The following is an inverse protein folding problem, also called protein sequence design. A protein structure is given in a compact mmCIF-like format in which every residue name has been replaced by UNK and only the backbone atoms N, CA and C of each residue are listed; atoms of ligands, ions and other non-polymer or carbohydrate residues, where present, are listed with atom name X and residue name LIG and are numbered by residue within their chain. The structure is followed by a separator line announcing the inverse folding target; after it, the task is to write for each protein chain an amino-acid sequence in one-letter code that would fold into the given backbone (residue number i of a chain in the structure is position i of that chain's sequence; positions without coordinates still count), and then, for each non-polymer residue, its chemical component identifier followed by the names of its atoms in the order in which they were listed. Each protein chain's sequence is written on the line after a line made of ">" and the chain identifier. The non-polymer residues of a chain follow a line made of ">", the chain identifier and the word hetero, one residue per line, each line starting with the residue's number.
data_IF_257474632738
#
_entry.id   IF_257474632738
#
_cell.length_a   1.000
_cell.length_b   1.000
_cell.length_c   1.000
_cell.angle_alpha   90.00
_cell.angle_beta   90.00
_cell.angle_gamma   90.00
#
_symmetry.space_group_name_H-M   'P 1'
#
loop_
_entity.id
_entity.type
_entity.pdbx_description
1 polymer ?
#
# COMPACT_ATOMS: atom_id res chain seq x y z
N UNK A 1 -12.25 -7.63 6.53
CA UNK A 1 -11.63 -8.80 5.64
C UNK A 1 -10.48 -8.78 5.69
N UNK A 2 -9.69 -9.90 5.32
CA UNK A 2 -8.11 -10.51 5.46
C UNK A 2 -8.15 -11.04 4.09
N UNK A 3 -6.96 -11.04 3.19
CA UNK A 3 -6.67 -11.42 2.40
C UNK A 3 -5.13 -12.21 1.86
N UNK A 4 -5.13 -13.06 1.35
CA UNK A 4 -3.98 -14.26 1.48
C UNK A 4 -3.01 -13.63 0.32
N UNK A 5 -1.69 -12.86 -0.19
CA UNK A 5 -1.27 -12.23 -1.03
C UNK A 5 0.16 -13.51 -0.91
N UNK A 6 0.53 -13.22 -2.51
CA UNK A 6 1.83 -14.32 -2.25
C UNK A 6 2.60 -13.28 -2.45
N UNK A 7 3.30 -12.75 -1.50
CA UNK A 7 4.75 -11.32 -2.42
C UNK A 7 5.88 -12.01 -2.82
N UNK A 8 6.00 -13.49 -2.89
CA UNK A 8 6.92 -13.49 -3.96
C UNK A 8 7.46 -14.01 -5.37
N UNK A 9 5.52 -14.14 -5.91
CA UNK A 9 5.26 -13.92 -7.31
C UNK A 9 4.45 -12.43 -7.75
N UNK A 10 4.55 -11.24 -7.09
CA UNK A 10 4.19 -9.90 -7.79
C UNK A 10 4.41 -9.73 -9.17
N UNK A 11 3.33 -9.50 -9.84
CA UNK A 11 3.06 -9.51 -11.42
C UNK A 11 3.47 -7.39 -11.37
N UNK A 12 4.77 -7.21 -12.14
CA UNK A 12 5.18 -6.08 -11.80
C UNK A 12 5.42 -5.48 -13.18
N UNK A 13 4.89 -4.24 -13.63
CA UNK A 13 5.28 -3.48 -15.19
C UNK A 13 6.53 -3.57 -15.26
N UNK A 14 7.79 -3.82 -15.59
CA UNK A 14 8.78 -3.19 -15.63
C UNK A 14 9.63 -2.44 -16.87
N UNK A 15 8.14 -3.25 -17.78
CA UNK A 15 8.26 -2.41 -18.85
C UNK A 15 6.95 -2.05 -19.81
N UNK A 16 6.54 -1.53 -20.36
CA UNK A 16 5.24 -1.03 -20.95
C UNK A 16 4.86 -2.55 -21.75
N UNK A 17 3.38 -2.72 -20.74
CA UNK A 17 3.01 -4.03 -21.29
C UNK A 17 3.42 -5.29 -20.90
N UNK A 18 4.46 -5.29 -20.54
CA UNK A 18 5.17 -6.50 -19.50
C UNK A 18 5.52 -6.61 -18.34
N UNK A 19 4.44 -7.47 -17.51
CA UNK A 19 4.31 -8.20 -16.28
C UNK A 19 5.45 -9.17 -15.96
N UNK A 20 6.32 -8.90 -15.05
CA UNK A 20 7.02 -9.55 -14.90
C UNK A 20 6.94 -10.05 -13.18
N UNK A 21 7.16 -11.44 -13.22
CA UNK A 21 7.10 -11.62 -11.61
C UNK A 21 7.89 -11.66 -10.73
N UNK A 22 7.90 -10.53 -9.48
CA UNK A 22 8.88 -10.53 -8.97
C UNK A 22 8.73 -10.57 -7.33
N UNK A 23 9.96 -11.31 -6.73
CA UNK A 23 9.73 -11.42 -5.63
C UNK A 23 10.08 -10.36 -4.49
N UNK A 24 8.79 -9.60 -3.81
CA UNK A 24 8.91 -8.33 -3.32
C UNK A 24 8.84 -8.55 -1.70
N UNK A 25 8.90 -10.07 -1.22
CA UNK A 25 9.31 -10.29 0.57
C UNK A 25 10.52 -9.42 0.74
N UNK A 26 11.74 -9.64 0.03
CA UNK A 26 12.76 -9.00 0.95
C UNK A 26 12.65 -7.34 0.97
N UNK A 27 12.31 -6.32 0.01
CA UNK A 27 11.92 -5.29 -0.45
C UNK A 27 10.64 -4.60 0.63
N UNK A 28 9.82 -5.39 0.39
CA UNK A 28 8.76 -4.91 1.19
C UNK A 28 8.82 -4.70 2.71
N UNK A 29 9.07 -5.97 3.04
CA UNK A 29 9.19 -6.71 4.58
C UNK A 29 10.33 -5.53 4.98
N UNK A 30 11.12 -5.61 4.47
CA UNK A 30 12.31 -3.94 4.46
C UNK A 30 11.92 -2.88 4.83
N UNK A 31 11.23 -2.49 3.78
CA UNK A 31 10.62 -1.06 3.30
C UNK A 31 9.67 -1.07 4.75
N UNK A 32 8.53 -1.91 5.30
CA UNK A 32 7.70 -2.05 6.24
C UNK A 32 8.71 -1.33 8.21
N UNK A 33 9.77 -2.36 7.87
CA UNK A 33 9.99 -2.95 8.99
C UNK A 33 11.01 -1.40 9.41
N UNK A 34 11.79 -0.85 8.35
CA UNK A 34 12.47 -0.06 8.88
C UNK A 34 11.09 1.49 8.85
N UNK A 35 9.95 1.91 8.53
CA UNK A 35 9.14 2.80 8.53
C UNK A 35 8.53 2.90 9.50
N UNK A 36 8.02 1.61 9.95
CA UNK A 36 7.27 1.11 11.62
C UNK A 36 7.70 1.95 12.55
N UNK A 37 6.64 2.26 14.13
CA UNK A 37 7.19 2.31 14.84
C UNK A 37 6.71 1.13 15.57
N UNK A 38 5.49 0.64 14.99
CA UNK A 38 4.20 -0.33 15.62
C UNK A 38 5.17 -1.54 15.05
N UNK A 39 5.16 -2.11 16.68
CA UNK A 39 5.15 -3.73 16.92
C UNK A 39 4.92 -4.49 15.84
N UNK A 40 3.53 -4.70 16.15
CA UNK A 40 2.95 -5.43 15.72
C UNK A 40 3.13 -5.38 13.92
N UNK A 41 3.14 -4.35 13.29
CA UNK A 41 3.82 -4.08 12.08
C UNK A 41 4.90 -4.31 11.69
N UNK A 42 5.99 -4.23 12.44
CA UNK A 42 7.30 -4.85 12.34
C UNK A 42 7.38 -6.33 12.54
N UNK A 43 6.49 -6.81 13.26
CA UNK A 43 6.40 -8.31 13.24
C UNK A 43 5.64 -8.87 12.19
N UNK A 44 5.01 -8.32 11.41
CA UNK A 44 4.27 -9.02 10.40
C UNK A 44 5.10 -8.54 9.32
N UNK A 45 5.93 -7.42 8.91
CA UNK A 45 6.83 -6.81 8.22
C UNK A 45 7.79 -8.39 8.25
N UNK A 46 8.30 -8.53 9.38
CA UNK A 46 9.17 -10.11 9.21
C UNK A 46 8.65 -11.08 8.72
N UNK A 47 7.18 -11.50 9.14
CA UNK A 47 6.50 -12.33 8.63
C UNK A 47 6.81 -12.52 7.02
N UNK A 48 6.38 -11.75 6.42
CA UNK A 48 6.28 -11.33 5.02
C UNK A 48 7.92 -11.58 4.35
N UNK A 49 9.21 -10.90 5.08
CA UNK A 49 10.32 -11.40 5.41
C UNK A 49 10.82 -12.18 4.75
N UNK A 50 10.34 -13.21 5.74
CA UNK A 50 10.86 -14.66 5.88
C UNK A 50 9.99 -15.77 5.31
N UNK A 51 8.82 -15.27 4.81
CA UNK A 51 7.53 -16.55 4.54
C UNK A 51 7.67 -17.20 3.04
N UNK A 52 7.66 -18.40 3.20
CA UNK A 52 7.96 -19.17 2.48
C UNK A 52 6.35 -19.73 1.72
N UNK A 53 5.08 -19.38 2.51
CA UNK A 53 3.49 -19.41 1.68
C UNK A 53 3.16 -18.14 1.63
N UNK A 54 2.14 -17.75 1.05
CA UNK A 54 1.36 -16.91 0.69
C UNK A 54 0.61 -16.08 2.19
N UNK A 55 0.81 -14.76 2.09
CA UNK A 55 0.87 -14.53 3.75
C UNK A 55 -0.66 -13.97 4.05
N UNK A 56 -1.17 -14.08 4.90
CA UNK A 56 -2.76 -13.20 5.21
C UNK A 56 -2.46 -11.77 5.42
N UNK A 57 -3.19 -10.86 5.38
CA UNK A 57 -2.73 -9.42 5.08
C UNK A 57 -4.00 -8.96 6.12
N UNK A 58 -4.05 -8.70 7.50
CA UNK A 58 -5.30 -7.90 8.24
C UNK A 58 -5.44 -6.41 7.36
N UNK A 59 -6.61 -5.86 7.40
CA UNK A 59 -7.18 -5.12 6.79
C UNK A 59 -6.59 -3.80 7.75
N UNK A 60 -6.52 -3.98 9.31
CA UNK A 60 -6.08 -2.96 10.08
C UNK A 60 -4.03 -2.20 9.92
N UNK A 61 -3.96 -3.24 8.68
CA UNK A 61 -2.18 -2.84 8.51
C UNK A 61 -2.43 -1.93 6.93
N UNK A 62 -3.39 -2.63 6.43
CA UNK A 62 -3.43 -2.06 4.72
C UNK A 62 -3.25 -1.00 4.57
N UNK A 63 -3.99 0.41 5.74
CA UNK A 63 -3.52 1.24 5.40
C UNK A 63 -2.46 2.09 5.65
N UNK A 64 -1.68 1.49 6.82
CA UNK A 64 -0.38 1.82 7.07
C UNK A 64 0.65 1.54 6.03
N UNK A 65 0.59 -0.28 5.66
CA UNK A 65 1.10 -0.49 4.33
C UNK A 65 1.12 0.60 3.43
N UNK A 66 0.27 1.19 3.08
CA UNK A 66 -0.23 1.93 1.89
C UNK A 66 0.47 3.40 1.94
N UNK A 67 0.45 3.33 3.31
CA UNK A 67 1.38 5.30 3.25
C UNK A 67 2.71 4.54 3.48
N UNK A 68 3.24 3.60 3.67
CA UNK A 68 5.07 2.92 4.10
C UNK A 68 5.07 3.29 2.53
N UNK A 69 4.58 2.40 2.11
CA UNK A 69 4.91 1.75 0.46
C UNK A 69 4.74 3.13 -0.63
N UNK A 70 3.81 4.08 -0.36
CA UNK A 70 3.78 5.36 -1.23
C UNK A 70 5.00 5.99 -0.95
N UNK A 71 5.85 6.20 0.24
CA UNK A 71 6.44 7.35 0.43
C UNK A 71 8.37 7.17 0.85
N UNK A 72 7.91 5.40 0.78
CA UNK A 72 9.62 4.62 0.18
C UNK A 72 10.54 4.94 -0.48
N UNK A 73 11.88 5.36 -0.29
CA UNK A 73 12.15 5.84 -1.38
C UNK A 73 13.22 4.86 -2.39
N UNK A 74 13.32 3.59 -2.07
CA UNK A 74 14.23 2.43 -2.32
C UNK A 74 13.16 1.48 -2.78
N UNK A 75 11.44 1.56 -2.90
CA UNK A 75 10.87 0.82 -3.74
C UNK A 75 10.77 1.75 -5.42
N UNK A 76 10.90 0.53 -6.26
CA UNK A 76 10.60 1.31 -7.19
C UNK A 76 9.23 1.60 -7.87
N UNK A 77 8.60 2.29 -8.51
CA UNK A 77 7.66 3.29 -8.89
C UNK A 77 6.75 2.29 -9.25
N UNK A 78 7.02 1.00 -10.28
CA UNK A 78 5.83 0.03 -10.65
C UNK A 78 5.56 -0.87 -9.89
N UNK A 79 6.73 -0.93 -8.93
CA UNK A 79 6.53 -2.29 -7.93
C UNK A 79 5.67 -1.49 -6.23
N UNK A 80 5.40 -0.24 -5.94
CA UNK A 80 4.74 0.34 -5.37
C UNK A 80 3.71 0.34 -6.38
N UNK A 81 3.31 0.51 -7.26
CA UNK A 81 1.80 0.66 -8.09
C UNK A 81 1.63 -1.36 -7.61
N UNK A 82 2.63 -2.06 -7.95
CA UNK A 82 1.70 -3.60 -7.89
C UNK A 82 1.49 -3.43 -6.42
N UNK A 83 1.89 -3.71 -5.75
CA UNK A 83 1.68 -3.61 -3.84
C UNK A 83 0.37 -2.86 -3.59
N UNK A 84 0.70 -1.72 -4.39
CA UNK A 84 -0.55 -0.81 -3.87
C UNK A 84 -1.99 -1.61 -3.99
N UNK A 85 -1.78 -1.85 -5.62
CA UNK A 85 -3.25 -1.90 -6.01
C UNK A 85 -3.55 -3.90 -5.15
N UNK A 86 -2.79 -4.50 -4.87
CA UNK A 86 -3.14 -5.95 -3.95
C UNK A 86 -3.36 -5.48 -2.66
N UNK A 87 -2.74 -4.46 -1.68
CA UNK A 87 -2.98 -4.11 -0.68
C UNK A 87 -4.65 -3.28 -0.76
N UNK A 88 -4.98 -1.91 -1.85
CA UNK A 88 -6.42 -1.64 -1.66
C UNK A 88 -7.47 -2.34 -1.83
N UNK A 89 -7.08 -3.49 -2.53
CA UNK A 89 -8.02 -4.99 -2.61
C UNK A 89 -8.45 -5.63 -1.21
N UNK A 90 -7.81 -5.41 -0.16
CA UNK A 90 -7.83 -5.64 1.17
C UNK A 90 -8.57 -4.26 2.22
N UNK A 91 -8.88 -3.24 1.59
CA UNK A 91 -9.20 -2.19 2.08
C UNK A 91 -11.09 -2.09 1.62
N UNK A 92 -11.66 -1.84 2.56
CA UNK A 92 -13.29 -1.67 2.54
C UNK A 92 -13.27 -0.83 1.32
N UNK A 93 -13.93 -0.19 0.24
CA UNK A 93 -14.29 0.90 -1.06
C UNK A 93 -14.22 2.05 -0.27
N UNK A 94 -13.61 2.85 -0.19
CA UNK A 94 -13.44 4.00 0.45
C UNK A 94 -15.04 4.94 -0.32
N UNK A 95 -15.60 5.01 0.61
CA UNK A 95 -17.12 5.74 0.94
C UNK A 95 -16.38 6.98 0.11
N UNK A 96 -17.18 7.46 -1.06
CA UNK A 96 -16.52 8.63 -1.86
C UNK A 96 -16.86 9.86 -0.86
N UNK A 97 -15.62 10.63 -0.48
CA UNK A 97 -16.12 11.54 0.35
C UNK A 97 -16.85 12.32 -0.88
N UNK A 98 -18.16 12.54 -0.21
CA UNK A 98 -19.20 13.62 -0.60
C UNK A 98 -18.76 15.32 -1.01
N UNK A 99 -18.10 15.10 -2.31
CA UNK A 99 -17.54 16.76 -2.50
C UNK A 99 -18.60 17.52 -2.09
N UNK A 100 -18.59 18.18 -1.25
CA UNK A 100 -19.14 19.37 -0.08
C UNK A 100 -18.84 21.03 -1.04
N UNK A 101 -19.38 20.87 -2.35
CA UNK A 101 -19.30 21.90 -2.81
C UNK A 101 -20.24 22.68 -2.14
N UNK A 102 -20.14 23.77 -1.34
CA UNK A 102 -20.92 25.23 -0.45
C UNK A 102 -19.53 25.97 -0.19
N UNK A 103 -18.93 26.46 -0.90
CA UNK A 103 -17.86 26.73 -0.78
C UNK A 103 -18.31 28.42 -1.40
N UNK A 104 -19.51 29.29 -1.57
CA UNK A 104 -20.47 30.01 -1.67
C UNK A 104 -19.04 31.54 -1.41
N UNK A 105 -18.67 32.46 -2.82
CA UNK A 105 -17.56 32.97 -2.60
C UNK A 105 -18.35 34.34 -1.67
N UNK A 106 -18.08 34.99 -0.68
CA UNK A 106 -18.69 35.82 -0.06
C UNK A 106 -17.96 37.26 -0.64
N UNK A 107 -19.57 37.85 -1.12
CA UNK A 107 -19.07 39.35 -1.75
C UNK A 107 -19.25 40.02 -0.87
N UNK A 108 -17.50 40.38 -1.07
CA UNK A 108 -16.97 41.53 -0.37
C UNK A 108 -17.57 43.00 -0.86
N UNK A 109 -18.72 43.58 -0.17
CA UNK A 109 -19.36 44.85 -0.47
C UNK A 109 -18.15 46.01 0.00
N UNK A 110 -17.39 46.62 -1.06
CA UNK A 110 -16.94 47.56 -0.52
C UNK A 110 -17.83 48.89 -0.40
N UNK A 111 -17.65 49.53 0.83
CA UNK A 111 -18.20 50.98 0.96
C UNK A 111 -17.14 51.72 0.22
#
# INVERSE_FOLDING_TARGET
>A
MTKTIDFSKIPVELRFGEMIETDMRRSLGNAINRNTSDIGLADFARKIFYSAEPVEVPAEYAGEISRIVTRDEYLLAPAKVAVLSLIREVMPPAVPAEDNVNNKPLKRKRK
#
